data_IF_790121465539
#
_entry.id   IF_790121465539
#
_cell.length_a   1.000
_cell.length_b   1.000
_cell.length_c   1.000
_cell.angle_alpha   90.00
_cell.angle_beta   90.00
_cell.angle_gamma   90.00
#
_symmetry.space_group_name_H-M   'P 1'
#
loop_
_entity.id
_entity.type
_entity.pdbx_description
1 polymer ?
#
# COMPACT_ATOMS: atom_id res chain seq x y z
N UNK A 1 9.70 -20.42 -6.85
CA UNK A 1 10.54 -19.93 -7.74
C UNK A 1 11.27 -18.69 -7.21
N UNK A 2 12.66 -18.74 -6.32
CA UNK A 2 13.10 -17.61 -5.94
C UNK A 2 14.30 -17.53 -7.01
N UNK A 3 14.14 -15.89 -6.81
CA UNK A 3 14.98 -15.25 -7.82
C UNK A 3 15.71 -14.12 -6.89
N UNK A 4 16.53 -13.61 -7.26
CA UNK A 4 17.70 -12.28 -7.01
C UNK A 4 18.22 -13.19 -5.67
N UNK A 5 18.49 -14.06 -4.65
CA UNK A 5 19.40 -14.36 -3.39
C UNK A 5 20.63 -14.01 -3.68
N UNK A 6 21.00 -13.14 -2.54
CA UNK A 6 22.18 -12.42 -2.31
C UNK A 6 22.71 -12.79 -0.85
N UNK A 7 24.07 -13.06 -0.69
CA UNK A 7 24.61 -13.22 0.83
C UNK A 7 25.14 -12.13 0.85
N UNK A 8 25.18 -11.49 1.63
CA UNK A 8 26.35 -10.54 2.92
C UNK A 8 26.42 -10.46 3.75
N UNK A 9 27.69 -10.02 4.29
CA UNK A 9 29.14 -10.66 5.74
C UNK A 9 28.18 -9.08 6.31
N UNK A 10 27.41 -8.22 5.92
CA UNK A 10 27.30 -6.98 6.83
C UNK A 10 25.96 -6.92 7.09
N UNK A 11 25.37 -6.53 8.01
CA UNK A 11 23.98 -5.90 8.21
C UNK A 11 23.35 -4.71 7.04
N UNK A 12 22.41 -4.92 6.49
CA UNK A 12 22.13 -3.82 5.61
C UNK A 12 21.70 -2.82 6.68
N UNK A 13 21.98 -1.21 6.35
CA UNK A 13 21.43 -0.39 6.64
C UNK A 13 19.98 0.24 6.13
N UNK A 14 19.67 1.05 7.22
CA UNK A 14 18.39 1.41 6.69
C UNK A 14 18.00 2.05 5.56
N UNK A 15 18.65 2.63 5.19
CA UNK A 15 18.96 3.62 3.60
C UNK A 15 19.50 2.20 2.82
N UNK A 16 19.93 1.70 2.88
CA UNK A 16 19.86 -0.14 1.97
C UNK A 16 18.75 -1.03 1.81
N UNK A 17 17.97 -1.06 3.29
CA UNK A 17 16.78 -1.58 3.22
C UNK A 17 16.06 -1.06 2.08
N UNK A 18 15.85 0.62 1.98
CA UNK A 18 14.91 1.59 2.00
C UNK A 18 15.25 1.39 -0.14
N UNK A 19 16.61 1.64 -0.41
CA UNK A 19 16.92 1.57 -1.88
C UNK A 19 16.77 0.14 -2.18
N UNK A 20 16.72 -0.91 -1.92
CA UNK A 20 16.33 -2.24 -2.26
C UNK A 20 14.26 -2.43 -1.88
N UNK A 21 13.54 -1.45 -1.54
CA UNK A 21 12.21 -1.35 -1.40
C UNK A 21 11.53 -1.26 -2.44
N UNK A 22 10.74 -1.90 -3.59
CA UNK A 22 9.94 -1.70 -4.55
C UNK A 22 8.66 -1.32 -3.94
N UNK A 23 8.59 -0.54 -4.37
CA UNK A 23 6.60 -0.03 -4.39
C UNK A 23 5.90 -1.02 -3.87
N UNK A 24 5.30 -1.44 -3.60
CA UNK A 24 4.17 -2.65 -3.04
C UNK A 24 2.66 -2.52 -3.72
N UNK A 25 2.17 -1.49 -3.31
CA UNK A 25 1.61 -0.41 -3.59
C UNK A 25 1.11 0.91 -3.12
N UNK A 26 0.56 1.80 -3.48
CA UNK A 26 0.21 3.08 -3.37
C UNK A 26 -0.95 3.41 -3.83
N UNK A 27 -1.77 3.67 -2.30
CA UNK A 27 -3.22 4.87 -1.94
C UNK A 27 -3.05 6.11 -1.95
N UNK A 28 -2.89 6.97 -3.06
CA UNK A 28 -2.85 8.25 -2.81
C UNK A 28 -4.67 8.78 -2.04
N UNK A 29 -5.61 7.92 -2.42
CA UNK A 29 -6.93 8.16 -1.84
C UNK A 29 -7.76 9.19 -2.77
N UNK A 30 -6.47 9.70 -3.33
CA UNK A 30 -7.02 11.71 -4.52
C UNK A 30 -7.87 11.38 -5.26
N UNK A 31 -7.99 9.72 -5.63
CA UNK A 31 -8.98 10.01 -7.30
C UNK A 31 -10.28 8.62 -6.23
N UNK A 32 -9.80 7.58 -6.03
CA UNK A 32 -10.68 6.81 -5.56
C UNK A 32 -10.32 5.89 -4.54
N UNK A 33 -11.21 5.60 -3.42
CA UNK A 33 -10.93 5.01 -2.26
C UNK A 33 -10.04 3.71 -2.10
N UNK A 34 -10.29 2.86 -3.44
CA UNK A 34 -10.08 1.15 -3.68
C UNK A 34 -8.91 1.67 -4.45
N UNK A 35 -8.29 2.56 -5.38
CA UNK A 35 -7.59 2.43 -6.30
C UNK A 35 -5.87 2.23 -5.55
N UNK A 36 -5.24 1.48 -6.46
CA UNK A 36 -3.50 1.59 -6.17
C UNK A 36 -3.20 2.26 -7.28
N UNK A 37 -3.06 3.53 -7.10
CA UNK A 37 -2.05 4.77 -8.03
C UNK A 37 -0.64 3.73 -8.23
N UNK A 38 -0.10 3.06 -7.54
CA UNK A 38 0.95 2.28 -7.90
C UNK A 38 1.17 1.66 -9.37
N UNK A 39 2.16 0.76 -9.60
CA UNK A 39 2.02 -0.17 -10.93
C UNK A 39 1.88 -1.19 -10.91
N UNK A 40 1.28 -1.84 -9.73
CA UNK A 40 1.13 -3.06 -9.50
C UNK A 40 -0.64 -3.30 -9.45
N UNK A 41 -1.33 -2.54 -9.58
CA UNK A 41 -2.68 -2.16 -9.88
C UNK A 41 -3.30 -3.13 -8.67
N UNK A 42 -3.04 -3.21 -7.82
CA UNK A 42 -3.85 -3.91 -6.37
C UNK A 42 -5.42 -3.47 -6.38
N UNK A 43 -6.26 -4.10 -6.32
CA UNK A 43 -7.51 -3.80 -5.93
C UNK A 43 -7.73 -3.64 -4.51
N UNK A 44 -8.18 -2.67 -4.08
CA UNK A 44 -9.05 -2.61 -2.69
C UNK A 44 -10.00 -2.88 -2.87
N UNK A 45 -10.51 -2.93 -1.25
CA UNK A 45 -12.14 -2.93 -1.14
C UNK A 45 -12.09 -2.11 0.40
N UNK A 46 -13.23 -1.27 0.62
CA UNK A 46 -13.59 -0.77 1.87
C UNK A 46 -14.54 -0.61 2.28
N UNK A 47 -15.23 -1.00 3.42
CA UNK A 47 -16.45 -1.23 4.36
C UNK A 47 -16.58 -0.08 5.41
N UNK A 48 -17.64 1.26 5.35
CA UNK A 48 -17.84 1.75 6.28
C UNK A 48 -16.40 3.38 6.63
N UNK A 49 -15.89 3.32 5.10
CA UNK A 49 -15.03 4.38 5.25
C UNK A 49 -15.43 5.60 4.57
N UNK A 50 -14.85 6.71 4.55
CA UNK A 50 -14.64 7.63 4.22
C UNK A 50 -13.80 8.52 3.31
N UNK A 51 -14.04 9.22 2.50
CA UNK A 51 -12.60 10.27 2.00
C UNK A 51 -12.78 11.72 3.46
N UNK A 52 -11.78 12.26 3.82
CA UNK A 52 -11.50 13.28 4.91
C UNK A 52 -10.17 14.11 4.44
N UNK A 53 -9.85 15.23 5.04
CA UNK A 53 -8.84 15.76 4.95
C UNK A 53 -7.23 15.19 5.67
N UNK A 54 -6.84 14.89 4.91
CA UNK A 54 -5.49 14.03 5.61
C UNK A 54 -4.15 15.58 5.55
N UNK A 55 -3.09 14.41 5.54
CA UNK A 55 -2.04 15.09 5.61
C UNK A 55 -1.25 15.60 4.36
N UNK A 56 -1.97 14.90 3.36
CA UNK A 56 -1.74 15.28 1.62
C UNK A 56 -2.74 15.21 1.14
N UNK A 57 -3.86 16.15 1.34
CA UNK A 57 -4.93 16.07 0.25
C UNK A 57 -6.14 15.44 0.54
N UNK A 58 -6.34 14.14 0.76
CA UNK A 58 -7.20 13.35 1.17
C UNK A 58 -6.69 12.19 1.60
N UNK A 59 -7.79 11.43 2.67
CA UNK A 59 -7.61 10.36 3.52
C UNK A 59 -8.80 9.41 4.09
N UNK A 60 -8.18 8.21 4.32
CA UNK A 60 -9.47 7.54 5.06
C UNK A 60 -9.77 7.73 6.48
N UNK A 61 -10.94 7.83 6.46
CA UNK A 61 -11.36 8.67 7.90
C UNK A 61 -12.49 6.85 7.66
N UNK A 62 -12.43 5.98 8.83
CA UNK A 62 -12.95 4.87 9.50
C UNK A 62 -14.24 5.77 10.34
N UNK A 63 -15.60 5.08 9.85
CA UNK A 63 -16.82 4.86 10.75
C UNK A 63 -16.27 4.66 12.16
N UNK A 64 -17.39 4.64 13.13
CA UNK A 64 -17.88 4.57 14.62
C UNK A 64 -18.29 2.69 14.55
N UNK A 65 -18.33 2.03 13.81
CA UNK A 65 -18.55 0.74 13.38
C UNK A 65 -17.26 -0.22 12.67
N UNK A 66 -18.29 -1.17 12.08
CA UNK A 66 -17.36 -2.45 11.52
C UNK A 66 -16.60 -1.75 10.70
N UNK A 67 -15.32 -1.22 10.60
CA UNK A 67 -15.03 -0.52 9.28
C UNK A 67 -13.78 -1.04 8.91
N UNK A 68 -13.35 -0.99 7.75
CA UNK A 68 -12.05 -1.92 7.14
C UNK A 68 -11.68 -1.30 5.68
N UNK A 69 -10.26 -1.33 5.58
CA UNK A 69 -9.71 -0.86 4.25
C UNK A 69 -8.78 -2.69 3.69
N UNK A 70 -9.11 -3.23 3.17
CA UNK A 70 -8.13 -4.47 2.66
C UNK A 70 -7.98 -4.61 1.48
N UNK A 71 -6.50 -5.16 0.51
CA UNK A 71 -5.93 -5.11 -0.18
C UNK A 71 -5.78 -6.36 -0.74
N UNK A 72 -5.72 -6.68 -2.07
CA UNK A 72 -6.04 -8.14 -1.98
C UNK A 72 -5.28 -7.98 -3.93
N UNK A 73 -4.61 -9.04 -3.87
CA UNK A 73 -3.90 -9.59 -5.51
C UNK A 73 -5.12 -10.03 -6.03
N UNK A 74 -5.47 -9.56 -7.30
CA UNK A 74 -6.45 -10.01 -8.04
C UNK A 74 -5.94 -11.35 -8.51
N UNK A 75 -6.39 -12.34 -8.07
CA UNK A 75 -6.50 -13.90 -8.54
C UNK A 75 -6.77 -13.83 -10.40
N UNK A 76 -6.15 -14.59 -10.79
CA UNK A 76 -6.79 -14.22 -12.63
C UNK A 76 -6.87 -16.00 -12.78
#
# INVERSE_FOLDING_TARGET
>A
YIDQVSLTMSAKSAGDILNDATLASWHSFDCEITHDSGPNKLQGNAVDVTLASGKVNQALKFGLSSSYYQVRRRLS
#
